data_IF_124168647899
#
_entry.id   IF_124168647899
#
_cell.length_a   1.000
_cell.length_b   1.000
_cell.length_c   1.000
_cell.angle_alpha   90.00
_cell.angle_beta   90.00
_cell.angle_gamma   90.00
#
_symmetry.space_group_name_H-M   'P 1'
#
loop_
_entity.id
_entity.type
_entity.pdbx_description
1 polymer ?
#
# COMPACT_ATOMS: atom_id res chain seq x y z
N UNK A 1 -61.82 -13.75 -15.99
CA UNK A 1 -60.94 -15.16 -15.85
C UNK A 1 -59.46 -14.33 -16.38
N UNK A 2 -58.94 -13.56 -16.01
CA UNK A 2 -57.48 -13.98 -15.60
C UNK A 2 -56.73 -14.60 -16.11
N UNK A 3 -55.22 -14.23 -16.44
CA UNK A 3 -54.35 -13.09 -16.28
C UNK A 3 -53.86 -13.05 -17.05
N UNK A 4 -52.97 -11.76 -17.80
CA UNK A 4 -51.96 -11.75 -18.88
C UNK A 4 -50.86 -11.55 -17.85
N UNK A 5 -50.10 -12.57 -17.49
CA UNK A 5 -49.16 -12.33 -16.21
C UNK A 5 -47.36 -12.53 -16.97
N UNK A 6 -47.17 -11.25 -17.81
CA UNK A 6 -45.90 -10.75 -18.19
C UNK A 6 -44.94 -10.51 -17.02
N UNK A 7 -44.50 -11.92 -16.29
CA UNK A 7 -43.18 -11.81 -15.42
C UNK A 7 -41.78 -10.87 -15.90
N UNK A 8 -42.53 -9.02 -16.37
CA UNK A 8 -41.44 -8.58 -15.96
C UNK A 8 -40.24 -8.36 -14.75
N UNK A 9 -39.45 -9.36 -14.71
CA UNK A 9 -38.16 -9.13 -13.79
C UNK A 9 -37.93 -7.73 -13.86
N UNK A 10 -38.24 -6.85 -12.38
CA UNK A 10 -38.32 -5.44 -12.39
C UNK A 10 -36.85 -6.07 -12.02
N UNK A 11 -35.39 -5.79 -13.32
CA UNK A 11 -33.83 -5.43 -12.86
C UNK A 11 -34.10 -4.59 -12.01
N UNK A 12 -34.18 -4.62 -10.33
CA UNK A 12 -33.61 -3.52 -10.00
C UNK A 12 -32.26 -2.76 -10.07
N UNK A 13 -32.47 -2.09 -10.74
CA UNK A 13 -31.35 -1.20 -10.98
C UNK A 13 -30.76 -0.30 -9.51
N UNK A 14 -29.83 -1.55 -8.94
CA UNK A 14 -29.44 -0.80 -7.72
C UNK A 14 -28.41 0.04 -8.19
N UNK A 15 -28.77 1.35 -7.69
CA UNK A 15 -27.93 2.59 -8.23
C UNK A 15 -26.81 2.29 -8.12
N UNK A 16 -25.58 1.89 -8.88
CA UNK A 16 -24.16 1.90 -8.43
C UNK A 16 -23.60 3.19 -8.08
N UNK A 17 -24.07 3.74 -6.45
CA UNK A 17 -23.42 4.92 -5.54
C UNK A 17 -21.90 4.95 -6.46
N UNK A 18 -22.02 6.10 -6.84
CA UNK A 18 -20.64 6.75 -7.72
C UNK A 18 -19.57 6.52 -7.05
N UNK A 19 -19.12 4.92 -7.43
CA UNK A 19 -18.04 4.70 -6.33
C UNK A 19 -16.74 5.57 -6.88
N UNK A 20 -16.05 5.80 -5.62
CA UNK A 20 -14.85 6.82 -6.04
C UNK A 20 -14.09 6.69 -6.83
N UNK A 21 -14.06 7.31 -8.08
CA UNK A 21 -13.38 6.89 -9.29
C UNK A 21 -12.26 6.78 -9.15
N UNK A 22 -10.98 6.86 -8.17
CA UNK A 22 -9.59 7.06 -8.54
C UNK A 22 -9.50 6.59 -6.62
N UNK A 23 -10.46 5.75 -5.89
CA UNK A 23 -9.50 4.97 -4.08
C UNK A 23 -8.34 3.83 -5.07
N UNK A 24 -7.18 4.05 -4.42
CA UNK A 24 -6.68 3.22 -4.46
C UNK A 24 -6.21 2.64 -3.08
N UNK A 25 -6.86 2.51 -2.18
CA UNK A 25 -6.90 1.94 -0.26
C UNK A 25 -6.47 0.88 -0.63
N UNK A 26 -7.35 0.42 -1.32
CA UNK A 26 -7.50 -1.55 -1.23
C UNK A 26 -5.92 -1.83 -1.61
N UNK A 27 -5.06 -1.50 -2.76
CA UNK A 27 -4.21 -1.38 -3.08
C UNK A 27 -2.45 -1.36 -1.90
N UNK A 28 -2.94 0.09 -1.64
CA UNK A 28 -2.05 0.37 -0.25
C UNK A 28 -1.80 -0.46 0.86
N UNK A 29 -3.11 -1.04 0.69
CA UNK A 29 -3.08 -1.92 2.65
C UNK A 29 -2.77 -2.87 1.87
N UNK A 30 -2.56 -3.53 0.66
CA UNK A 30 -2.19 -5.03 0.56
C UNK A 30 -0.80 -5.07 0.77
N UNK A 31 -0.09 -4.03 -0.28
CA UNK A 31 1.44 -3.27 0.05
C UNK A 31 1.95 -3.33 1.24
N UNK A 32 1.37 -2.48 2.17
CA UNK A 32 1.48 -2.40 3.90
C UNK A 32 1.36 -3.60 4.35
N UNK A 33 0.45 -4.39 3.99
CA UNK A 33 0.71 -6.11 4.62
C UNK A 33 1.85 -6.45 4.37
N UNK A 34 2.24 -6.90 2.82
CA UNK A 34 3.09 -7.10 2.32
C UNK A 34 5.04 -6.61 2.89
N UNK A 35 4.91 -5.87 3.05
CA UNK A 35 5.78 -4.91 3.24
C UNK A 35 5.97 -5.17 4.67
N UNK A 36 4.95 -5.14 5.66
CA UNK A 36 5.48 -5.75 7.12
C UNK A 36 6.09 -6.95 6.98
N UNK A 37 5.19 -8.36 6.04
CA UNK A 37 5.93 -9.62 5.90
C UNK A 37 6.78 -9.55 5.41
N UNK A 38 7.52 -8.79 4.78
CA UNK A 38 8.96 -9.08 4.04
C UNK A 38 9.73 -8.26 4.92
N UNK A 39 9.57 -6.92 5.56
CA UNK A 39 10.63 -6.74 6.99
C UNK A 39 10.61 -8.23 7.82
N UNK A 40 9.81 -8.76 8.53
CA UNK A 40 9.85 -9.75 9.28
C UNK A 40 10.66 -11.03 8.73
N UNK A 41 10.29 -11.83 7.81
CA UNK A 41 10.90 -12.57 6.94
C UNK A 41 12.56 -12.10 6.74
N UNK A 42 12.54 -10.84 6.33
CA UNK A 42 14.45 -10.62 6.24
C UNK A 42 15.07 -10.90 7.46
N UNK A 43 14.34 -10.32 8.62
CA UNK A 43 14.94 -10.16 10.04
C UNK A 43 14.89 -11.91 10.67
N UNK A 44 13.98 -12.60 10.25
CA UNK A 44 13.71 -13.99 10.40
C UNK A 44 14.74 -15.17 9.78
N UNK A 45 14.99 -14.06 8.36
CA UNK A 45 16.17 -15.47 7.67
C UNK A 45 17.59 -14.64 7.85
N UNK A 46 17.61 -14.27 8.79
CA UNK A 46 19.32 -13.44 8.90
C UNK A 46 19.72 -12.43 7.42
N UNK A 47 19.03 -11.69 7.12
CA UNK A 47 19.31 -10.24 6.49
C UNK A 47 20.45 -9.44 7.64
N UNK A 48 21.53 -10.00 7.71
CA UNK A 48 22.36 -8.99 8.36
C UNK A 48 22.28 -7.52 7.38
N UNK A 49 21.76 -6.92 6.96
CA UNK A 49 22.17 -5.65 6.27
C UNK A 49 20.53 -4.85 6.08
N UNK A 50 19.96 -5.26 6.82
CA UNK A 50 18.97 -4.17 6.78
C UNK A 50 19.23 -2.81 7.39
N UNK A 51 18.55 -1.88 7.13
CA UNK A 51 18.99 -0.61 8.00
C UNK A 51 18.09 -0.57 9.02
N UNK A 52 17.51 -1.35 9.58
CA UNK A 52 16.71 -1.57 10.65
C UNK A 52 17.75 -2.33 11.85
N UNK A 53 17.79 -1.99 13.18
CA UNK A 53 17.41 -2.10 14.05
C UNK A 53 16.19 -3.48 14.55
N UNK A 54 16.44 -4.82 15.12
CA UNK A 54 15.18 -5.40 15.25
C UNK A 54 14.25 -4.90 16.09
N UNK A 55 14.18 -3.89 17.15
CA UNK A 55 13.01 -3.48 17.42
C UNK A 55 12.62 -2.45 16.45
N UNK A 56 13.35 -1.70 15.74
CA UNK A 56 12.59 -0.79 14.44
C UNK A 56 12.19 -1.53 13.68
N UNK A 57 12.32 -2.88 13.17
CA UNK A 57 12.00 -3.46 12.52
C UNK A 57 10.69 -4.02 12.46
N UNK A 58 10.61 -4.51 14.05
CA UNK A 58 9.11 -4.67 14.52
C UNK A 58 8.49 -4.05 14.75
N UNK A 59 8.92 -2.53 14.87
CA UNK A 59 8.08 -1.42 15.16
C UNK A 59 7.36 -1.15 14.14
N UNK A 60 7.97 -1.14 12.86
CA UNK A 60 7.43 -0.55 11.54
C UNK A 60 7.03 -1.16 10.88
N UNK A 61 6.81 -2.91 11.09
CA UNK A 61 5.80 -4.02 10.25
C UNK A 61 4.52 -3.58 11.24
N UNK A 62 4.81 -3.12 12.81
CA UNK A 62 3.26 -3.05 13.45
C UNK A 62 2.69 -1.91 13.15
N UNK A 63 3.60 -1.18 12.54
CA UNK A 63 2.74 0.52 12.24
C UNK A 63 2.46 0.31 11.00
N UNK A 64 3.02 -0.75 10.05
CA UNK A 64 2.41 -0.47 8.50
C UNK A 64 1.24 -1.41 8.69
N UNK A 65 0.96 -2.90 9.45
CA UNK A 65 0.06 -3.49 9.68
C UNK A 65 -1.29 -2.80 10.04
N UNK A 66 -0.89 -2.08 10.91
CA UNK A 66 -2.10 -1.06 11.30
C UNK A 66 -2.63 0.26 11.01
N UNK A 67 -1.33 0.72 10.25
CA UNK A 67 -1.60 1.52 8.55
C UNK A 67 -3.21 0.94 8.14
N UNK A 68 -2.37 -0.45 7.48
CA UNK A 68 -3.32 -0.97 6.84
C UNK A 68 -4.64 -1.35 6.71
N UNK A 69 -4.66 -1.47 7.95
CA UNK A 69 -6.00 -1.57 9.03
C UNK A 69 -6.97 -0.81 8.61
N UNK A 70 -6.33 0.44 9.20
CA UNK A 70 -7.02 2.06 9.28
C UNK A 70 -7.29 2.44 8.15
N UNK A 71 -6.56 2.14 7.18
CA UNK A 71 -6.82 3.18 5.43
C UNK A 71 -8.36 2.26 5.16
N UNK A 72 -9.06 3.71 5.01
CA UNK A 72 -10.85 3.78 4.80
C UNK A 72 -11.41 4.78 3.92
N UNK A 73 -11.58 4.36 3.08
CA UNK A 73 -11.92 5.64 1.68
C UNK A 73 -12.91 6.83 2.82
N UNK A 74 -13.37 6.44 3.76
CA UNK A 74 -14.15 7.71 4.43
C UNK A 74 -13.33 8.00 5.59
N UNK A 75 -11.53 8.21 5.94
CA UNK A 75 -11.16 8.90 6.57
C UNK A 75 -10.18 9.31 5.54
N UNK A 76 -10.41 10.90 5.04
CA UNK A 76 -9.31 11.45 4.27
C UNK A 76 -8.02 11.50 4.81
N UNK A 77 -7.66 11.90 6.08
CA UNK A 77 -6.46 12.18 6.67
C UNK A 77 -5.62 10.69 6.39
N UNK A 78 -6.10 9.79 6.36
CA UNK A 78 -5.05 8.33 7.11
C UNK A 78 -4.56 8.17 5.50
N UNK A 79 -4.67 8.57 4.25
CA UNK A 79 -4.44 8.59 3.39
C UNK A 79 -2.90 9.30 3.01
N UNK A 80 -2.77 10.88 3.74
CA UNK A 80 -1.85 11.53 3.69
C UNK A 80 -0.16 10.69 4.67
N UNK A 81 -1.07 10.23 6.09
CA UNK A 81 -0.04 9.48 7.11
C UNK A 81 0.55 8.15 5.93
N UNK A 82 -0.29 7.35 4.97
CA UNK A 82 -0.09 6.43 4.16
C UNK A 82 0.99 6.61 3.29
N UNK A 83 1.00 7.96 2.31
CA UNK A 83 1.97 8.86 2.28
C UNK A 83 3.37 8.73 2.92
N UNK A 84 3.09 9.22 3.73
CA UNK A 84 4.56 9.55 4.72
C UNK A 84 5.33 8.41 4.90
N UNK A 85 4.35 7.42 5.22
CA UNK A 85 5.11 6.47 5.60
C UNK A 85 5.81 5.56 4.34
N UNK A 86 4.99 5.76 3.28
CA UNK A 86 5.29 5.38 2.25
C UNK A 86 6.57 6.01 1.87
N UNK A 87 6.35 7.45 1.82
CA UNK A 87 7.59 8.06 1.72
C UNK A 87 9.18 7.83 2.67
N UNK A 88 8.58 7.64 3.59
CA UNK A 88 10.07 7.28 4.53
C UNK A 88 10.34 5.87 3.86
N UNK A 89 9.60 4.74 3.89
CA UNK A 89 10.09 3.42 3.26
C UNK A 89 10.92 3.41 1.75
N UNK A 90 10.25 4.55 0.87
CA UNK A 90 10.96 4.72 -0.34
C UNK A 90 12.16 5.28 -0.30
N UNK A 91 12.12 6.53 0.74
CA UNK A 91 13.53 6.65 1.15
C UNK A 91 14.70 6.06 1.55
N UNK A 92 14.58 5.34 2.71
CA UNK A 92 15.43 4.34 3.94
C UNK A 92 15.71 2.98 2.91
N UNK A 93 14.59 2.12 2.01
CA UNK A 93 14.87 1.35 1.58
C UNK A 93 15.72 1.42 0.31
N UNK A 94 14.94 2.80 -0.87
CA UNK A 94 15.42 2.94 -1.81
C UNK A 94 16.61 3.22 -2.05
N UNK A 95 17.43 4.55 -0.80
CA UNK A 95 18.72 4.57 -0.71
C UNK A 95 19.39 3.54 0.07
N UNK A 96 19.37 2.71 0.71
CA UNK A 96 20.10 1.93 0.80
C UNK A 96 20.24 0.17 -0.07
N UNK A 97 19.41 0.09 -0.86
CA UNK A 97 19.17 -0.57 -2.41
C UNK A 97 20.57 0.05 -3.20
N UNK A 98 20.01 0.77 -3.66
CA UNK A 98 21.36 1.70 -4.41
C UNK A 98 22.60 1.56 -3.65
N UNK A 99 22.82 2.07 -2.37
CA UNK A 99 24.10 1.98 -1.70
C UNK A 99 24.70 0.42 -1.83
N UNK A 100 23.78 -0.39 -1.35
CA UNK A 100 24.55 -1.77 -1.95
C UNK A 100 24.45 -2.13 -2.93
N UNK A 101 23.89 -2.01 -4.27
CA UNK A 101 24.27 -2.18 -5.47
C UNK A 101 25.49 -1.52 -5.73
N UNK A 102 25.61 -0.35 -5.79
CA UNK A 102 26.81 0.42 -5.54
C UNK A 102 28.31 -0.43 -4.63
N UNK A 103 27.88 -1.24 -3.62
CA UNK A 103 28.88 -1.39 -2.95
C UNK A 103 28.97 -2.95 -3.60
N UNK A 104 28.95 -2.82 -4.96
CA UNK A 104 29.08 -4.18 -5.62
C UNK A 104 28.55 -6.02 -4.92
N UNK A 105 27.61 -5.69 -4.28
CA UNK A 105 26.70 -6.53 -3.54
C UNK A 105 25.79 -7.49 -4.47
N UNK A 106 26.15 -8.74 -4.38
CA UNK A 106 25.52 -9.31 -5.22
C UNK A 106 23.62 -9.80 -5.24
N UNK A 107 23.43 -9.18 -6.47
CA UNK A 107 21.90 -9.50 -6.83
C UNK A 107 21.40 -10.60 -5.85
N UNK A 108 22.07 -11.77 -6.07
CA UNK A 108 21.45 -12.93 -5.02
C UNK A 108 21.44 -13.00 -3.64
N UNK A 109 22.22 -12.01 -3.08
CA UNK A 109 22.46 -11.86 -1.47
C UNK A 109 21.23 -11.53 -1.15
N UNK A 110 20.72 -12.63 0.08
CA UNK A 110 19.18 -12.59 0.01
C UNK A 110 19.14 -11.14 1.19
N UNK A 111 20.32 -10.68 1.57
CA UNK A 111 19.88 -8.98 2.15
C UNK A 111 19.44 -7.81 0.94
N UNK A 112 20.38 -7.92 -0.12
CA UNK A 112 20.05 -7.19 -1.16
C UNK A 112 18.72 -7.28 -1.45
N UNK A 113 18.18 -8.54 -2.07
CA UNK A 113 16.94 -9.01 -2.46
C UNK A 113 15.65 -8.53 -1.49
N UNK A 114 15.81 -8.60 0.04
CA UNK A 114 14.98 -7.69 0.52
C UNK A 114 14.52 -6.47 0.57
N UNK A 115 16.13 -6.15 0.91
CA UNK A 115 16.06 -4.71 0.68
C UNK A 115 15.57 -3.59 -0.43
N UNK A 116 15.69 -3.96 -1.74
CA UNK A 116 15.53 -3.80 -3.08
C UNK A 116 13.81 -4.62 -3.21
N UNK A 117 13.21 -5.35 -3.03
CA UNK A 117 11.92 -5.90 -2.67
C UNK A 117 11.33 -4.50 -1.81
N UNK A 118 11.58 -4.30 -0.62
CA UNK A 118 10.98 -3.19 0.28
C UNK A 118 10.96 -2.38 -0.26
N UNK A 119 12.05 -1.66 -1.09
CA UNK A 119 12.58 -0.68 -1.72
C UNK A 119 10.89 -0.28 -3.25
N UNK A 120 10.53 -1.39 -3.64
CA UNK A 120 9.60 -1.05 -5.12
C UNK A 120 8.35 -1.64 -4.54
N UNK A 121 8.02 -2.39 -3.28
CA UNK A 121 7.02 -2.04 -2.23
C UNK A 121 6.84 -0.32 -1.78
N UNK A 122 7.43 -0.10 -1.10
CA UNK A 122 7.22 1.00 -0.48
C UNK A 122 7.03 2.22 -1.81
N UNK A 123 7.74 2.39 -2.79
CA UNK A 123 7.31 2.77 -4.28
C UNK A 123 6.18 2.75 -4.56
N UNK A 124 5.75 2.00 -4.63
CA UNK A 124 4.52 1.72 -5.35
C UNK A 124 3.44 1.83 -4.25
N UNK A 125 3.37 2.07 -3.00
CA UNK A 125 2.89 1.82 -2.06
C UNK A 125 2.45 4.05 -2.00
N UNK A 126 3.65 4.68 -2.39
CA UNK A 126 3.48 6.29 -2.61
C UNK A 126 3.32 6.47 -3.91
N UNK A 127 3.30 5.65 -4.90
CA UNK A 127 2.37 5.72 -5.98
C UNK A 127 1.14 5.73 -5.82
N UNK A 128 0.58 4.80 -5.31
CA UNK A 128 -0.94 4.61 -4.84
C UNK A 128 -1.14 5.55 -4.07
N UNK A 129 -0.71 5.79 -2.85
CA UNK A 129 -1.30 7.11 -1.80
C UNK A 129 -1.38 8.35 -2.85
N UNK A 130 0.06 8.50 -2.91
CA UNK A 130 -0.22 9.84 -3.91
C UNK A 130 -1.55 9.83 -5.13
N UNK A 131 -1.81 8.67 -5.78
CA UNK A 131 -3.12 8.74 -6.96
C UNK A 131 -4.34 9.43 -5.94
N UNK A 132 -4.11 8.54 -5.06
CA UNK A 132 -5.71 8.57 -4.21
C UNK A 132 -6.12 9.52 -3.62
N UNK A 133 -4.88 10.67 -2.45
CA UNK A 133 -4.74 12.15 -2.45
C UNK A 133 -4.86 12.97 -3.88
N UNK A 134 -4.55 12.96 -5.05
CA UNK A 134 -4.82 13.32 -6.06
C UNK A 134 -6.68 13.69 -6.35
N UNK A 135 -6.62 12.25 -6.44
CA UNK A 135 -8.19 12.06 -6.39
C UNK A 135 -8.84 12.72 -6.01
N UNK A 136 -8.59 13.05 -4.59
CA UNK A 136 -9.85 13.12 -3.20
C UNK A 136 -9.89 15.09 -3.34
N UNK A 137 -8.32 15.49 -3.55
CA UNK A 137 -8.53 17.18 -3.90
C UNK A 137 -8.55 17.79 -5.34
N UNK A 138 -9.02 16.64 -6.40
CA UNK A 138 -9.65 17.11 -7.52
C UNK A 138 -11.33 16.93 -7.16
N UNK A 139 -11.51 16.22 -6.05
CA UNK A 139 -13.00 16.74 -6.14
C UNK A 139 -13.83 17.78 -5.91
N UNK A 140 -13.83 19.01 -5.36
CA UNK A 140 -13.57 20.16 -5.15
C UNK A 140 -14.66 20.99 -6.01
N UNK A 141 -14.05 20.37 -7.14
CA UNK A 141 -15.16 21.52 -8.43
C UNK A 141 -16.25 20.89 -9.12
N UNK A 142 -16.88 19.68 -8.71
CA UNK A 142 -17.87 19.17 -9.66
C UNK A 142 -19.43 19.39 -8.45
N UNK A 143 -19.14 20.11 -7.68
CA UNK A 143 -20.57 19.99 -6.56
C UNK A 143 -20.67 21.81 -7.29
#
# INVERSE_FOLDING_TARGET
MTDDSGGESIDEVVPKLPGMPHYHGDEVRGLFVLGALTIIFAESTGAEHLPLSTFTAVLSAALLVIAAGITNPKQLWIHWVNAFFAAMGTLLFGTSAVTSYRAGISIFDPSFVYVEALALISLLALYFTTRTIRGILLRPTLI
#
